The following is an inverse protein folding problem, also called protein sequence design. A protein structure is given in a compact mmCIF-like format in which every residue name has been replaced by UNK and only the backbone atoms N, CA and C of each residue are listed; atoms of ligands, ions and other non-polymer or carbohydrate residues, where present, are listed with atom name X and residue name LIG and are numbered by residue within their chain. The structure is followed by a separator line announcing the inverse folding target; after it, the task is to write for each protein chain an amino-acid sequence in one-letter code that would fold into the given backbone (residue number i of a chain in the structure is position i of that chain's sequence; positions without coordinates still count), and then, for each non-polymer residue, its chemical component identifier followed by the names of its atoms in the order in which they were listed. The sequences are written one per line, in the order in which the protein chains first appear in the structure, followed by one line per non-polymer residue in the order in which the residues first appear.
data_IF_145762064048
#
_entry.id   IF_145762064048
#
_cell.length_a   1.000
_cell.length_b   1.000
_cell.length_c   1.000
_cell.angle_alpha   90.00
_cell.angle_beta   90.00
_cell.angle_gamma   90.00
#
_symmetry.space_group_name_H-M   'P 1'
#
loop_
_entity.id
_entity.type
_entity.pdbx_description
1 polymer ?
#
# COMPACT_ATOMS: atom_id res chain seq x y z
N UNK A 1 -9.76 -17.86 -1.61
CA UNK A 1 -9.14 -16.91 -1.50
C UNK A 1 -10.46 -15.92 -1.66
N UNK A 2 -10.86 -15.04 -0.49
CA UNK A 2 -12.14 -13.93 -0.42
C UNK A 2 -11.22 -12.71 -0.48
N UNK A 3 -11.95 -11.45 -1.14
CA UNK A 3 -11.82 -10.09 -1.55
C UNK A 3 -13.06 -9.08 -1.09
N UNK A 4 -12.44 -8.17 -0.15
CA UNK A 4 -13.31 -7.52 -0.08
C UNK A 4 -13.87 -6.06 -1.27
N UNK A 5 -14.62 -6.21 -2.07
CA UNK A 5 -14.98 -5.17 -2.89
C UNK A 5 -15.30 -3.56 -2.54
N UNK A 6 -14.57 -2.91 -2.67
CA UNK A 6 -15.25 -1.36 -2.27
C UNK A 6 -14.94 -0.51 -3.82
N UNK A 7 -16.30 0.41 -2.98
CA UNK A 7 -16.29 1.49 -4.38
C UNK A 7 -14.92 2.42 -4.11
N UNK A 8 -14.38 2.63 -3.35
CA UNK A 8 -13.13 3.35 -3.07
C UNK A 8 -12.50 2.91 -2.18
N UNK A 9 -11.06 2.49 -2.82
CA UNK A 9 -10.16 2.46 -2.12
C UNK A 9 -9.30 3.84 -1.06
N UNK A 10 -9.08 4.51 -1.73
CA UNK A 10 -8.21 6.05 -1.50
C UNK A 10 -8.50 6.70 -2.48
N UNK A 11 -7.99 8.25 -2.16
CA UNK A 11 -8.16 9.40 -3.24
C UNK A 11 -6.87 8.76 -3.89
N UNK A 12 -6.91 9.49 -5.08
CA UNK A 12 -6.08 9.53 -6.08
C UNK A 12 -4.14 9.06 -5.40
N UNK A 13 -3.39 8.59 -6.09
CA UNK A 13 -1.91 8.54 -5.36
C UNK A 13 -0.96 9.32 -6.25
N UNK A 14 -0.56 10.46 -5.74
CA UNK A 14 0.22 11.39 -6.42
C UNK A 14 1.60 11.12 -7.46
N UNK A 15 1.91 11.98 -8.32
CA UNK A 15 2.58 11.63 -9.49
C UNK A 15 4.06 11.12 -8.54
N UNK A 16 4.73 10.49 -9.47
CA UNK A 16 6.10 10.11 -8.84
C UNK A 16 7.22 10.51 -9.75
N UNK A 17 8.30 10.57 -9.09
CA UNK A 17 9.22 11.02 -10.40
C UNK A 17 10.04 9.93 -10.68
N UNK A 18 10.88 10.29 -11.59
CA UNK A 18 12.59 9.72 -12.12
C UNK A 18 13.25 9.17 -11.11
N UNK A 19 12.93 7.96 -10.60
CA UNK A 19 13.92 7.72 -9.71
C UNK A 19 14.87 6.65 -10.31
N UNK A 20 15.37 6.16 -11.15
CA UNK A 20 16.44 5.61 -11.43
C UNK A 20 17.20 6.33 -11.88
N UNK A 21 17.23 7.40 -12.57
CA UNK A 21 18.21 8.93 -12.57
C UNK A 21 18.88 9.14 -11.50
N UNK A 22 18.13 9.08 -10.26
CA UNK A 22 18.78 9.29 -8.91
C UNK A 22 19.89 8.96 -7.94
N UNK A 23 18.82 7.55 -8.38
CA UNK A 23 19.55 6.49 -7.36
C UNK A 23 20.75 5.10 -7.88
N UNK A 24 22.00 5.02 -8.23
CA UNK A 24 22.56 3.84 -8.58
C UNK A 24 21.61 2.35 -8.70
N UNK A 25 21.88 2.17 -7.27
CA UNK A 25 21.43 0.89 -7.15
C UNK A 25 20.02 1.00 -7.58
N UNK A 26 19.44 1.61 -8.40
CA UNK A 26 18.25 0.94 -9.02
C UNK A 26 18.31 0.98 -10.41
N UNK A 27 19.39 1.54 -11.19
CA UNK A 27 19.77 1.39 -12.84
C UNK A 27 19.75 -0.10 -13.32
N UNK A 28 19.16 -0.27 -14.19
CA UNK A 28 18.87 -1.72 -15.12
C UNK A 28 18.07 -2.18 -14.40
N UNK A 29 17.02 -2.21 -13.38
CA UNK A 29 16.05 -2.91 -12.83
C UNK A 29 14.88 -3.04 -13.79
N UNK A 30 14.14 -3.89 -13.78
CA UNK A 30 13.06 -3.85 -14.30
C UNK A 30 11.82 -3.60 -12.99
N UNK A 31 11.42 -2.17 -13.10
CA UNK A 31 10.64 -1.86 -11.86
C UNK A 31 8.95 -2.42 -12.39
N UNK A 32 8.34 -2.71 -11.59
CA UNK A 32 6.86 -3.18 -11.40
C UNK A 32 5.83 -1.83 -11.85
N UNK A 33 6.54 -0.96 -11.64
CA UNK A 33 5.60 0.34 -11.97
C UNK A 33 6.44 1.28 -13.38
N UNK A 34 5.92 1.91 -13.93
CA UNK A 34 6.57 2.84 -14.78
C UNK A 34 6.83 4.11 -14.13
N UNK A 35 7.75 4.34 -13.98
CA UNK A 35 8.83 6.18 -13.51
C UNK A 35 9.17 7.06 -14.66
N UNK A 36 8.58 8.24 -14.85
CA UNK A 36 7.47 8.61 -14.10
C UNK A 36 6.23 8.02 -14.41
N UNK A 37 5.43 8.29 -13.08
CA UNK A 37 4.00 8.12 -13.04
C UNK A 37 3.39 9.18 -13.15
N UNK A 38 1.96 9.49 -13.70
CA UNK A 38 1.47 10.46 -13.71
C UNK A 38 0.39 10.48 -12.17
N UNK A 39 -0.51 11.02 -11.53
CA UNK A 39 -1.39 11.23 -10.93
C UNK A 39 -2.30 9.49 -11.52
N UNK A 40 -2.66 8.65 -10.21
CA UNK A 40 -3.66 7.38 -10.73
C UNK A 40 -4.37 6.86 -9.25
N UNK A 41 -5.62 6.20 -10.07
CA UNK A 41 -5.97 5.07 -8.78
C UNK A 41 -5.36 4.26 -8.28
N UNK A 42 -5.74 3.46 -7.32
CA UNK A 42 -5.22 2.22 -6.98
C UNK A 42 -6.48 1.72 -6.96
N UNK A 43 -5.86 0.31 -7.81
CA UNK A 43 -6.98 -0.36 -8.14
C UNK A 43 -7.65 -1.61 -7.00
N UNK A 44 -6.52 -2.23 -6.69
CA UNK A 44 -6.09 -3.24 -5.75
C UNK A 44 -5.16 -2.93 -4.38
N UNK A 45 -5.30 -3.67 -3.51
CA UNK A 45 -4.60 -3.59 -2.25
C UNK A 45 -4.92 -4.86 -1.57
N UNK A 46 -3.53 -5.22 -1.54
CA UNK A 46 -2.40 -6.73 -1.17
C UNK A 46 -2.31 -6.61 0.59
N UNK A 47 -3.11 -7.29 1.46
CA UNK A 47 -2.67 -7.27 2.85
C UNK A 47 -1.63 -7.36 2.85
N UNK A 48 -0.50 -7.34 4.07
CA UNK A 48 0.53 -8.01 4.73
C UNK A 48 0.72 -9.11 4.71
N UNK A 49 -0.59 -9.64 5.37
CA UNK A 49 -0.50 -11.48 5.38
C UNK A 49 0.12 -11.76 4.14
N UNK A 50 -0.23 -11.42 2.85
CA UNK A 50 -0.37 -11.91 1.86
C UNK A 50 1.48 -11.25 1.49
N UNK A 51 1.85 -10.94 2.28
CA UNK A 51 3.82 -10.36 2.24
C UNK A 51 4.42 -11.27 1.51
N UNK A 52 4.55 -12.52 2.45
CA UNK A 52 5.63 -13.45 2.06
C UNK A 52 5.24 -14.01 0.24
N UNK A 53 4.05 -14.34 -0.09
CA UNK A 53 3.46 -14.88 -1.51
C UNK A 53 3.77 -14.26 -2.80
N UNK A 54 4.11 -12.97 -2.23
CA UNK A 54 4.76 -11.80 -3.27
C UNK A 54 6.08 -11.48 -3.33
N UNK A 55 6.87 -11.18 -2.32
CA UNK A 55 8.00 -10.20 -1.88
C UNK A 55 8.77 -11.65 -1.99
N UNK A 56 9.60 -11.67 -2.63
CA UNK A 56 11.21 -12.66 -2.82
C UNK A 56 12.07 -11.99 -1.86
N UNK A 57 13.35 -12.85 -1.45
CA UNK A 57 14.40 -12.43 -0.57
C UNK A 57 15.33 -11.52 -1.45
N UNK A 58 15.29 -11.18 -3.15
CA UNK A 58 16.14 -10.34 -3.34
C UNK A 58 15.95 -8.90 -2.90
N UNK A 59 17.00 -8.41 -2.50
CA UNK A 59 16.99 -6.78 -1.92
C UNK A 59 17.86 -6.06 -2.62
N UNK A 60 17.93 -4.82 -3.20
CA UNK A 60 18.90 -4.12 -2.86
C UNK A 60 18.79 -2.50 -2.66
N UNK A 61 19.39 -2.68 -1.48
CA UNK A 61 20.22 -1.51 -0.76
C UNK A 61 20.66 -0.02 -1.59
N UNK A 62 20.32 0.98 -0.90
CA UNK A 62 21.10 2.07 -1.46
C UNK A 62 22.09 2.66 -0.04
N UNK A 63 22.49 3.73 -0.34
CA UNK A 63 23.11 4.10 0.96
C UNK A 63 22.10 4.70 2.05
N UNK A 64 22.21 5.08 3.53
CA UNK A 64 21.15 5.51 4.63
C UNK A 64 20.46 6.44 4.30
N UNK A 65 19.26 5.69 4.51
CA UNK A 65 17.99 7.52 4.15
C UNK A 65 17.81 7.01 2.65
N UNK A 66 18.31 6.46 1.53
CA UNK A 66 17.97 6.35 0.21
C UNK A 66 16.70 5.12 -0.12
N UNK A 67 16.10 4.78 -0.59
CA UNK A 67 14.85 3.81 -0.64
C UNK A 67 15.57 2.85 -1.47
N UNK A 68 15.00 1.50 -0.60
CA UNK A 68 15.17 -0.07 -0.81
C UNK A 68 14.71 -0.50 -2.25
N UNK A 69 15.16 -1.09 -3.13
CA UNK A 69 14.57 -2.11 -4.01
C UNK A 69 13.87 -3.67 -3.33
N UNK A 70 13.20 -4.21 -3.69
CA UNK A 70 12.52 -5.46 -3.18
C UNK A 70 12.34 -5.49 -4.65
N UNK A 71 12.63 -7.25 -5.15
CA UNK A 71 11.97 -8.00 -5.77
C UNK A 71 10.50 -8.53 -5.31
N UNK A 72 9.61 -8.64 -6.57
CA UNK A 72 8.09 -9.34 -6.63
C UNK A 72 8.32 -10.36 -7.61
N UNK A 73 6.50 -10.73 -7.37
CA UNK A 73 6.24 -11.44 -8.57
C UNK A 73 5.73 -10.56 -9.84
N UNK A 74 5.63 -8.92 -9.45
CA UNK A 74 5.05 -8.27 -10.45
C UNK A 74 6.66 -7.55 -10.59
N UNK A 75 7.44 -7.45 -10.64
CA UNK A 75 8.86 -6.93 -10.59
C UNK A 75 9.91 -6.08 -9.74
N UNK A 76 10.58 -5.17 -9.81
CA UNK A 76 11.10 -4.87 -8.65
C UNK A 76 10.39 -3.24 -8.23
N UNK A 77 9.91 -3.54 -6.83
CA UNK A 77 8.94 -2.55 -6.15
C UNK A 77 10.44 -1.32 -5.54
N UNK A 78 10.15 -0.12 -5.30
CA UNK A 78 11.14 0.83 -4.56
C UNK A 78 10.02 1.60 -3.51
N UNK A 79 10.72 1.13 -1.38
CA UNK A 79 10.28 0.95 -0.54
C UNK A 79 11.03 2.30 -0.21
N UNK A 80 10.82 3.12 0.66
CA UNK A 80 11.33 4.13 1.65
C UNK A 80 10.83 5.67 1.00
N UNK A 81 11.61 6.59 1.70
CA UNK A 81 12.06 7.84 1.18
C UNK A 81 12.38 8.20 0.22
N UNK A 82 11.56 8.95 -0.93
CA UNK A 82 12.27 9.23 -2.06
C UNK A 82 12.69 11.19 -2.18
N UNK A 83 12.23 11.39 -1.02
CA UNK A 83 12.67 13.51 -0.48
C UNK A 83 14.19 13.34 0.29
N UNK A 84 14.64 14.01 -0.17
CA UNK A 84 16.07 14.72 0.64
C UNK A 84 16.22 15.75 0.85
N UNK A 85 15.05 15.80 2.25
CA UNK A 85 15.34 17.50 2.93
C UNK A 85 14.07 16.81 4.20
N UNK A 86 14.94 16.89 5.26
CA UNK A 86 13.66 17.17 6.77
C UNK A 86 12.88 17.71 6.82
N UNK A 87 11.44 16.59 6.58
CA UNK A 87 10.48 17.38 7.40
C UNK A 87 9.32 16.48 7.50
N UNK A 88 8.66 15.36 8.36
CA UNK A 88 7.68 14.89 8.23
C UNK A 88 6.61 15.45 7.69
N UNK A 89 6.24 15.57 6.48
CA UNK A 89 4.81 15.94 5.25
C UNK A 89 3.81 14.72 6.11
N UNK A 90 2.84 14.80 7.32
CA UNK A 90 1.64 14.70 7.04
C UNK A 90 1.23 13.03 6.95
N UNK A 91 1.75 12.05 8.08
CA UNK A 91 0.95 10.97 7.89
C UNK A 91 -0.08 10.50 7.50
N UNK A 92 -0.60 10.20 6.58
CA UNK A 92 -1.80 10.00 6.20
C UNK A 92 -2.04 8.31 6.53
N UNK A 93 -2.67 8.02 7.19
CA UNK A 93 -3.22 7.44 7.77
C UNK A 93 -4.80 6.89 7.06
N UNK A 94 -4.51 5.44 6.58
CA UNK A 94 -6.23 4.79 6.01
C UNK A 94 -6.80 4.00 6.59
N UNK A 95 -7.98 3.98 7.50
CA UNK A 95 -8.68 3.15 8.14
C UNK A 95 -9.88 2.51 7.37
N UNK A 96 -9.82 1.22 6.99
CA UNK A 96 -11.22 0.79 6.04
C UNK A 96 -12.10 0.05 7.08
N UNK A 97 -13.11 0.37 7.51
CA UNK A 97 -14.25 -0.48 8.25
C UNK A 97 -14.99 -1.23 7.60
N UNK A 98 -15.10 -2.39 7.23
CA UNK A 98 -15.89 -3.22 6.83
C UNK A 98 -17.43 -3.21 7.90
N UNK A 99 -18.42 -2.49 7.41
CA UNK A 99 -19.52 -2.21 8.68
C UNK A 99 -20.82 -3.54 8.18
N UNK A 100 -21.02 -4.55 8.80
CA UNK A 100 -22.29 -5.23 8.60
C UNK A 100 -23.33 -4.66 8.21
N UNK A 101 -24.81 -5.24 7.53
CA UNK A 101 -25.29 -4.58 7.11
C UNK A 101 -25.93 -3.58 8.32
N UNK A 102 -26.58 -2.57 8.85
CA UNK A 102 -26.65 -1.57 9.76
C UNK A 102 -28.10 -2.73 10.02
N UNK A 103 -29.16 -2.80 9.55
CA UNK A 103 -30.13 -3.79 10.16
C UNK A 103 -29.62 -5.41 10.46
N UNK A 104 -28.22 -5.80 10.35
CA UNK A 104 -27.63 -7.31 11.27
C UNK A 104 -26.91 -6.27 12.07
N UNK A 105 -26.35 -4.97 12.25
CA UNK A 105 -26.09 -4.75 13.45
C UNK A 105 -26.85 -4.31 14.41
N UNK A 106 -28.30 -3.78 13.97
CA UNK A 106 -29.14 -2.92 14.96
C UNK A 106 -29.68 -4.72 15.52
N UNK A 107 -30.21 -5.68 14.72
CA UNK A 107 -30.60 -6.83 15.04
C UNK A 107 -29.91 -7.54 16.15
N UNK A 108 -28.88 -7.65 15.94
CA UNK A 108 -27.43 -8.26 17.35
C UNK A 108 -27.71 -7.26 18.25
N UNK A 109 -27.67 -6.39 18.15
CA UNK A 109 -27.75 -4.88 19.11
C UNK A 109 -29.05 -5.45 19.93
N UNK A 110 -30.08 -5.49 19.12
CA UNK A 110 -31.46 -6.22 20.07
C UNK A 110 -31.57 -7.33 20.76
N UNK A 111 -30.97 -8.70 20.24
CA UNK A 111 -30.70 -9.64 20.14
C UNK A 111 -29.96 -9.80 21.67
N UNK A 112 -28.82 -8.72 21.72
CA UNK A 112 -28.19 -8.65 23.10
C UNK A 112 -28.74 -8.01 24.12
N UNK A 113 -29.94 -7.57 24.24
CA UNK A 113 -30.23 -6.50 25.17
C UNK A 113 -31.40 -7.55 25.17
N UNK A 114 -32.13 -7.92 25.17
CA UNK A 114 -33.34 -9.29 24.66
C UNK A 114 -32.77 -10.34 25.49
N UNK A 115 -31.29 -10.72 25.96
CA UNK A 115 -30.88 -11.22 26.88
C UNK A 115 -30.76 -10.94 28.77
N UNK A 116 -31.36 -9.64 28.56
CA UNK A 116 -32.16 -9.47 30.33
C UNK A 116 -31.27 -9.84 31.09
N UNK A 117 -30.25 -8.68 31.82
CA UNK A 117 -30.17 -8.51 33.03
C UNK A 117 -31.33 -7.55 33.67
#
# INVERSE_FOLDING_TARGET
MEALCLSKICSPVQENPLLQRRWKHLHGLKLADRFPRECSKIDVLIGLDYYYDFVSQEVRHGHAGEPVALRTLFGWIVCGSIDEGNKVRNVRSLHALVMEDPNEILRKFWDLEALGI
#
